data_IF_290013742683
#
_entry.id   IF_290013742683
#
_cell.length_a   1.000
_cell.length_b   1.000
_cell.length_c   1.000
_cell.angle_alpha   90.00
_cell.angle_beta   90.00
_cell.angle_gamma   90.00
#
_symmetry.space_group_name_H-M   'P 1'
#
loop_
_entity.id
_entity.type
_entity.pdbx_description
1 polymer ?
#
# COMPACT_ATOMS: atom_id res chain seq x y z
N UNK A 1 60.40 59.93 -7.81
CA UNK A 1 60.63 58.65 -8.57
C UNK A 1 59.97 57.85 -8.21
N UNK A 2 58.84 57.63 -9.21
CA UNK A 2 57.53 57.34 -8.98
C UNK A 2 56.90 55.60 -8.75
N UNK A 3 56.85 55.20 -7.62
CA UNK A 3 56.35 53.60 -7.99
C UNK A 3 55.29 53.79 -9.09
N UNK A 4 55.41 52.10 -9.89
CA UNK A 4 54.36 52.07 -11.02
C UNK A 4 53.09 51.00 -10.49
N UNK A 5 51.84 51.30 -10.31
CA UNK A 5 50.93 50.58 -9.99
C UNK A 5 50.57 49.22 -11.10
N UNK A 6 49.94 48.26 -11.04
CA UNK A 6 48.87 47.85 -11.52
C UNK A 6 48.80 46.40 -10.76
N UNK A 7 47.22 46.87 -9.59
CA UNK A 7 46.19 46.64 -9.49
C UNK A 7 45.87 45.59 -10.41
N UNK A 8 44.92 44.56 -10.72
CA UNK A 8 44.83 44.07 -11.78
C UNK A 8 42.91 43.52 -10.59
N UNK A 9 41.79 44.01 -11.17
CA UNK A 9 40.80 44.53 -10.59
C UNK A 9 40.37 42.20 -10.49
N UNK A 10 39.46 42.47 -9.30
CA UNK A 10 38.21 41.45 -9.19
C UNK A 10 37.66 41.06 -10.33
N UNK A 11 37.29 39.95 -10.29
CA UNK A 11 35.99 38.97 -11.02
C UNK A 11 35.42 37.92 -9.84
N UNK A 12 34.27 38.38 -9.39
CA UNK A 12 33.55 37.59 -8.56
C UNK A 12 32.75 36.40 -9.59
N UNK A 13 33.16 35.30 -8.78
CA UNK A 13 32.33 33.78 -9.33
C UNK A 13 31.89 33.10 -8.01
N UNK A 14 30.59 33.96 -7.86
CA UNK A 14 29.96 33.21 -6.94
C UNK A 14 28.34 33.29 -7.70
N UNK A 15 27.76 32.25 -7.23
CA UNK A 15 26.55 31.79 -7.76
C UNK A 15 26.41 31.47 -9.40
N UNK A 16 27.46 30.02 -9.49
CA UNK A 16 26.34 28.86 -10.15
C UNK A 16 25.36 28.08 -9.60
N UNK A 17 24.66 28.01 -8.84
CA UNK A 17 23.86 27.30 -7.73
C UNK A 17 23.05 26.56 -8.93
N UNK A 18 23.07 25.35 -10.09
CA UNK A 18 22.45 24.17 -10.95
C UNK A 18 21.52 23.72 -9.56
N UNK A 19 20.37 23.84 -9.71
CA UNK A 19 19.21 22.99 -8.96
C UNK A 19 19.58 21.87 -9.37
N UNK A 20 20.06 21.31 -8.22
CA UNK A 20 20.10 19.45 -8.32
C UNK A 20 18.26 19.19 -7.87
N UNK A 21 17.85 19.38 -8.73
CA UNK A 21 16.43 18.30 -8.15
C UNK A 21 16.81 17.09 -8.54
N UNK A 22 16.91 16.45 -6.94
CA UNK A 22 16.95 15.04 -6.82
C UNK A 22 15.82 14.38 -7.38
N UNK A 23 15.76 13.94 -8.63
CA UNK A 23 14.85 12.80 -8.97
C UNK A 23 14.79 11.45 -7.77
N UNK A 24 14.54 11.73 -6.71
CA UNK A 24 13.97 10.64 -5.96
C UNK A 24 12.72 9.77 -6.86
N UNK A 25 13.84 9.18 -7.60
CA UNK A 25 12.77 7.65 -8.20
C UNK A 25 12.50 7.17 -6.86
N UNK A 26 11.54 7.08 -6.34
CA UNK A 26 11.35 6.31 -5.01
C UNK A 26 11.01 5.02 -6.06
N UNK A 27 12.01 4.08 -6.11
CA UNK A 27 11.25 2.60 -6.31
C UNK A 27 9.99 2.41 -5.44
N UNK A 28 9.14 2.36 -6.20
CA UNK A 28 8.04 1.43 -6.03
C UNK A 28 8.52 -0.09 -5.75
N UNK A 29 7.72 -0.36 -4.19
CA UNK A 29 8.50 -1.39 -3.76
C UNK A 29 7.73 -2.36 -5.18
N UNK A 30 8.62 -3.50 -5.27
CA UNK A 30 8.43 -4.09 -6.55
C UNK A 30 7.14 -4.97 -5.59
N UNK A 31 6.03 -4.75 -6.31
CA UNK A 31 4.79 -5.03 -5.36
C UNK A 31 4.90 -6.55 -5.81
N UNK A 32 4.94 -7.73 -5.30
CA UNK A 32 4.54 -9.01 -5.28
C UNK A 32 3.56 -8.88 -5.71
N UNK A 33 3.42 -9.94 -6.20
CA UNK A 33 1.94 -10.18 -6.98
C UNK A 33 1.79 -11.69 -7.26
N UNK A 34 1.73 -12.31 -6.24
CA UNK A 34 1.33 -13.95 -6.42
C UNK A 34 0.10 -13.58 -6.64
N UNK A 35 -0.33 -14.76 -7.83
CA UNK A 35 -1.16 -15.22 -8.49
C UNK A 35 -1.25 -17.30 -8.39
N UNK A 36 -2.82 -17.10 -7.76
CA UNK A 36 -3.29 -18.46 -7.38
C UNK A 36 -4.01 -18.93 -8.18
N UNK A 37 -4.07 -20.66 -8.34
CA UNK A 37 -5.38 -20.81 -8.82
C UNK A 37 -5.28 -22.73 -7.97
N UNK A 38 -6.40 -23.24 -8.01
CA UNK A 38 -7.11 -24.52 -6.56
C UNK A 38 -7.22 -25.33 -8.11
N UNK A 39 -6.54 -25.99 -8.94
CA UNK A 39 -7.31 -26.37 -9.85
C UNK A 39 -7.82 -28.50 -9.67
N UNK A 40 -7.21 -28.31 -8.33
CA UNK A 40 -7.20 -30.28 -7.77
C UNK A 40 -7.47 -31.17 -8.64
N UNK A 41 -6.16 -30.60 -9.59
CA UNK A 41 -5.77 -31.37 -10.74
C UNK A 41 -5.16 -33.25 -10.04
N UNK A 42 -5.41 -34.51 -10.69
CA UNK A 42 -5.14 -35.34 -10.30
C UNK A 42 -3.63 -35.90 -11.17
N UNK A 43 -2.98 -36.54 -11.19
CA UNK A 43 -2.00 -36.63 -11.48
C UNK A 43 -1.88 -38.13 -12.54
N UNK A 44 -2.09 -38.12 -13.71
CA UNK A 44 -2.36 -39.70 -14.58
C UNK A 44 -1.42 -40.53 -13.57
N UNK A 45 -1.10 -42.25 -13.25
CA UNK A 45 -0.44 -42.93 -12.96
C UNK A 45 0.04 -43.75 -14.77
N UNK A 46 0.61 -42.80 -15.59
CA UNK A 46 0.47 -43.51 -16.91
C UNK A 46 2.12 -42.52 -17.33
N UNK A 47 2.68 -43.01 -18.48
CA UNK A 47 3.80 -42.08 -19.11
C UNK A 47 3.24 -41.23 -19.65
N UNK A 48 2.57 -40.43 -20.16
CA UNK A 48 2.13 -39.69 -20.97
C UNK A 48 1.99 -38.03 -19.72
N UNK A 49 1.57 -38.43 -18.24
CA UNK A 49 1.45 -37.78 -17.41
C UNK A 49 0.24 -36.76 -17.52
N UNK A 50 0.45 -35.40 -16.92
CA UNK A 50 0.21 -34.10 -17.26
C UNK A 50 1.01 -33.10 -17.18
N UNK A 51 1.18 -32.11 -18.29
CA UNK A 51 1.89 -31.46 -18.68
C UNK A 51 0.77 -29.91 -18.37
N UNK A 52 1.58 -28.94 -17.85
CA UNK A 52 1.02 -28.16 -17.16
C UNK A 52 1.78 -26.93 -17.01
N UNK A 53 1.00 -25.52 -17.78
CA UNK A 53 1.81 -24.63 -17.84
C UNK A 53 1.24 -23.76 -16.64
N UNK A 54 2.14 -22.92 -15.79
CA UNK A 54 1.46 -22.96 -14.57
C UNK A 54 0.89 -20.98 -14.54
N UNK A 55 1.29 -20.21 -15.78
CA UNK A 55 1.07 -19.10 -15.91
C UNK A 55 -0.84 -19.16 -16.49
N UNK A 56 -0.90 -19.95 -16.83
CA UNK A 56 -2.17 -19.93 -17.63
C UNK A 56 -3.45 -21.20 -17.15
N UNK A 57 -2.71 -22.07 -16.18
CA UNK A 57 -3.60 -23.41 -15.77
C UNK A 57 -3.72 -24.31 -16.57
N UNK A 58 -3.19 -24.54 -18.19
CA UNK A 58 -3.90 -25.29 -18.96
C UNK A 58 -2.59 -26.24 -19.19
N UNK A 59 -3.69 -27.70 -19.10
CA UNK A 59 -3.32 -28.57 -18.94
C UNK A 59 -3.48 -29.50 -20.45
N UNK A 60 -2.54 -31.16 -20.25
CA UNK A 60 -2.84 -31.97 -21.37
C UNK A 60 -1.49 -32.90 -21.00
N UNK A 61 -2.60 -34.27 -22.15
CA UNK A 61 -1.59 -35.24 -21.73
C UNK A 61 -0.03 -35.80 -22.95
N UNK A 62 0.06 -34.40 -23.31
CA UNK A 62 1.11 -34.20 -24.54
C UNK A 62 1.79 -32.90 -24.88
N UNK A 63 3.25 -32.77 -25.00
CA UNK A 63 3.67 -31.27 -24.83
C UNK A 63 3.06 -30.42 -25.52
N UNK A 64 2.82 -31.22 -27.00
CA UNK A 64 2.26 -30.27 -28.45
C UNK A 64 1.15 -30.05 -27.77
N UNK A 65 0.08 -30.42 -26.70
CA UNK A 65 -1.06 -29.80 -26.74
C UNK A 65 -1.46 -28.69 -25.37
N UNK A 66 -0.03 -28.42 -24.77
CA UNK A 66 -0.25 -27.21 -24.06
C UNK A 66 1.39 -26.46 -24.02
N UNK A 67 1.03 -25.31 -25.08
CA UNK A 67 1.97 -24.27 -25.49
C UNK A 67 2.77 -23.71 -23.97
N UNK A 68 3.55 -23.90 -24.19
CA UNK A 68 4.74 -23.19 -22.93
C UNK A 68 4.72 -24.13 -21.66
N UNK A 69 4.41 -25.54 -21.86
CA UNK A 69 4.34 -26.06 -20.57
C UNK A 69 5.92 -26.18 -19.71
N UNK A 70 5.17 -26.02 -18.43
CA UNK A 70 6.26 -25.39 -17.41
C UNK A 70 7.16 -26.91 -16.52
N UNK A 71 6.06 -27.70 -16.67
CA UNK A 71 6.28 -29.03 -15.60
C UNK A 71 5.18 -30.33 -16.50
N UNK A 72 5.68 -31.35 -16.53
CA UNK A 72 5.19 -32.73 -16.61
C UNK A 72 5.10 -33.40 -15.58
N UNK A 73 4.48 -34.12 -14.97
CA UNK A 73 4.12 -35.14 -13.49
C UNK A 73 3.83 -36.37 -14.53
N UNK A 74 4.38 -36.96 -14.24
CA UNK A 74 4.18 -38.35 -15.21
C UNK A 74 4.65 -39.62 -13.96
N UNK A 75 4.24 -40.85 -14.30
CA UNK A 75 4.65 -42.12 -13.97
C UNK A 75 5.35 -42.92 -14.81
N UNK A 76 6.45 -43.51 -14.48
CA UNK A 76 8.10 -44.09 -15.48
C UNK A 76 8.46 -45.02 -14.29
N UNK A 77 9.03 -46.28 -14.67
CA UNK A 77 9.11 -47.21 -13.65
C UNK A 77 8.23 -47.62 -12.57
N UNK A 78 7.04 -47.28 -12.60
CA UNK A 78 6.14 -47.77 -11.90
C UNK A 78 5.92 -46.04 -10.62
N UNK A 79 6.57 -45.45 -10.86
CA UNK A 79 6.63 -44.40 -9.63
C UNK A 79 6.27 -42.66 -10.21
N UNK A 80 6.30 -41.79 -9.41
CA UNK A 80 5.76 -40.62 -10.24
C UNK A 80 7.34 -39.85 -9.79
N UNK A 81 7.68 -39.16 -11.12
CA UNK A 81 8.62 -38.28 -11.79
C UNK A 81 8.21 -37.44 -12.45
N UNK A 82 8.86 -35.91 -12.35
CA UNK A 82 9.42 -34.78 -12.75
C UNK A 82 10.03 -34.45 -14.12
N UNK A 83 9.40 -33.81 -15.23
CA UNK A 83 9.65 -33.45 -16.89
C UNK A 83 9.60 -32.10 -16.76
N UNK A 84 10.60 -31.54 -17.22
CA UNK A 84 10.89 -30.59 -17.29
C UNK A 84 11.34 -29.59 -18.70
N UNK A 85 10.68 -28.94 -19.27
CA UNK A 85 11.20 -28.10 -20.35
C UNK A 85 12.47 -27.73 -21.06
N UNK A 86 13.30 -27.42 -22.39
CA UNK A 86 14.34 -27.34 -22.08
C UNK A 86 14.98 -25.98 -22.71
N UNK A 87 13.73 -25.40 -23.10
CA UNK A 87 13.56 -23.91 -23.27
C UNK A 87 12.59 -22.76 -22.88
N UNK A 88 13.09 -21.53 -22.56
CA UNK A 88 14.49 -21.31 -22.57
C UNK A 88 15.35 -21.66 -21.26
N UNK A 89 16.46 -22.50 -21.58
CA UNK A 89 17.60 -22.40 -21.10
C UNK A 89 17.69 -21.88 -19.20
N UNK A 90 17.94 -23.24 -18.46
CA UNK A 90 18.26 -22.25 -17.06
C UNK A 90 16.75 -21.73 -16.03
N UNK A 91 15.79 -21.88 -16.83
CA UNK A 91 14.37 -20.87 -16.97
C UNK A 91 13.60 -21.64 -15.89
N UNK A 92 14.21 -23.35 -15.64
CA UNK A 92 13.15 -24.34 -15.02
C UNK A 92 13.46 -25.24 -14.37
N UNK A 93 12.84 -25.86 -13.50
CA UNK A 93 13.10 -26.90 -12.44
C UNK A 93 12.46 -26.57 -11.15
N UNK A 94 12.46 -28.06 -10.03
CA UNK A 94 12.19 -27.74 -8.79
C UNK A 94 13.29 -27.48 -7.89
N UNK A 95 12.77 -26.76 -6.95
CA UNK A 95 13.79 -26.56 -5.55
C UNK A 95 14.15 -28.07 -5.21
N UNK A 96 15.80 -27.85 -4.43
CA UNK A 96 16.40 -29.29 -5.14
C UNK A 96 17.25 -29.31 -3.87
N UNK A 97 17.63 -30.33 -2.97
CA UNK A 97 18.98 -30.46 -1.93
C UNK A 97 19.83 -31.19 -2.92
N UNK A 98 20.68 -30.65 -3.63
CA UNK A 98 21.58 -31.04 -4.75
C UNK A 98 20.92 -32.03 -5.44
N UNK A 99 20.25 -32.88 -5.85
CA UNK A 99 19.60 -33.36 -7.41
C UNK A 99 17.74 -33.82 -6.52
N UNK A 100 17.96 -34.35 -5.46
CA UNK A 100 17.12 -34.40 -4.74
C UNK A 100 15.91 -33.37 -4.60
N UNK A 101 14.70 -33.11 -5.24
CA UNK A 101 13.79 -32.28 -5.12
C UNK A 101 13.25 -32.41 -3.46
N UNK A 102 13.06 -30.93 -2.87
CA UNK A 102 12.55 -31.15 -1.65
C UNK A 102 10.93 -31.62 -1.83
N UNK A 103 10.45 -31.78 -0.47
CA UNK A 103 9.12 -31.57 -0.01
C UNK A 103 9.17 -30.17 0.63
N UNK A 104 8.56 -28.70 0.76
CA UNK A 104 9.03 -27.86 1.31
C UNK A 104 7.16 -27.77 2.29
N UNK A 105 7.69 -27.24 3.34
CA UNK A 105 6.69 -26.83 4.44
C UNK A 105 6.43 -25.23 3.92
N UNK A 106 4.89 -24.91 4.76
CA UNK A 106 4.04 -23.81 4.62
C UNK A 106 5.39 -23.05 4.65
N UNK A 107 5.75 -21.37 4.78
CA UNK A 107 6.41 -20.30 4.83
C UNK A 107 8.03 -20.87 4.58
N UNK A 108 7.91 -21.96 3.77
CA UNK A 108 9.50 -22.27 3.23
C UNK A 108 9.49 -21.35 1.83
N UNK A 109 10.96 -20.50 1.66
CA UNK A 109 10.80 -19.30 1.34
C UNK A 109 11.48 -19.95 -0.52
N UNK A 110 10.76 -19.57 -1.46
CA UNK A 110 11.16 -20.04 -2.53
C UNK A 110 11.88 -19.00 -3.81
N UNK A 111 13.00 -19.13 -4.32
CA UNK A 111 13.52 -17.87 -4.78
C UNK A 111 14.73 -18.19 -5.86
N UNK A 112 15.60 -17.02 -6.46
CA UNK A 112 16.26 -16.98 -7.23
C UNK A 112 17.72 -17.74 -6.84
N UNK A 113 18.13 -17.96 -5.10
CA UNK A 113 18.98 -18.11 -4.53
C UNK A 113 18.88 -19.54 -4.07
N UNK A 114 17.81 -20.50 -4.70
CA UNK A 114 17.53 -21.83 -4.26
C UNK A 114 18.69 -22.68 -5.70
N UNK A 115 18.93 -23.76 -5.27
CA UNK A 115 19.07 -24.57 -6.04
C UNK A 115 18.02 -25.36 -6.63
N UNK A 116 18.15 -25.49 -8.25
CA UNK A 116 16.89 -26.14 -9.28
C UNK A 116 17.73 -27.17 -9.66
N UNK A 117 16.97 -28.13 -9.45
CA UNK A 117 16.83 -29.61 -10.15
C UNK A 117 16.51 -30.04 -11.43
N UNK A 118 16.78 -30.31 -12.69
CA UNK A 118 15.79 -30.80 -14.03
C UNK A 118 16.10 -32.01 -14.12
N UNK A 119 16.07 -32.88 -12.80
CA UNK A 119 16.71 -34.25 -12.94
C UNK A 119 15.17 -34.54 -13.56
N UNK A 120 15.12 -35.92 -14.90
CA UNK A 120 14.02 -36.60 -14.88
C UNK A 120 14.03 -37.89 -14.97
N UNK A 121 13.15 -38.52 -15.36
CA UNK A 121 13.40 -40.13 -15.12
C UNK A 121 14.19 -40.99 -16.12
N UNK A 122 15.35 -40.72 -16.33
CA UNK A 122 16.68 -42.13 -16.30
C UNK A 122 17.44 -42.30 -15.65
N UNK A 123 17.38 -41.59 -14.26
CA UNK A 123 18.84 -41.53 -13.20
C UNK A 123 18.31 -42.39 -11.64
N UNK A 124 16.83 -43.23 -12.12
CA UNK A 124 16.28 -43.57 -10.82
C UNK A 124 15.68 -42.95 -9.38
N UNK A 125 15.21 -43.27 -8.59
CA UNK A 125 14.19 -42.79 -7.99
C UNK A 125 14.89 -41.83 -7.13
N UNK A 126 15.78 -42.00 -6.69
CA UNK A 126 16.86 -41.04 -5.70
C UNK A 126 16.61 -39.64 -5.38
N UNK A 127 16.09 -39.01 -6.76
CA UNK A 127 15.96 -37.56 -7.18
C UNK A 127 14.26 -37.22 -6.43
N UNK A 128 13.62 -38.18 -6.22
CA UNK A 128 11.86 -38.31 -6.34
C UNK A 128 11.55 -38.75 -4.60
N UNK A 129 12.99 -38.89 -3.81
CA UNK A 129 12.10 -39.95 -3.28
C UNK A 129 11.04 -39.35 -2.05
N UNK A 130 11.49 -38.26 -1.93
CA UNK A 130 10.64 -37.00 -0.85
C UNK A 130 9.46 -36.88 -1.42
N UNK A 131 9.13 -37.45 -2.85
CA UNK A 131 7.62 -37.39 -3.64
C UNK A 131 7.23 -38.81 -4.07
N UNK A 132 8.09 -39.77 -3.63
CA UNK A 132 7.58 -40.97 -4.06
C UNK A 132 7.14 -41.56 -2.32
N UNK A 133 6.88 -41.09 -1.66
CA UNK A 133 6.23 -41.24 -0.19
C UNK A 133 4.63 -40.67 0.05
N UNK A 134 4.12 -41.13 0.83
CA UNK A 134 2.74 -40.22 1.57
C UNK A 134 3.07 -38.69 1.73
N UNK A 135 2.56 -37.57 0.62
CA UNK A 135 2.75 -36.60 1.49
C UNK A 135 1.75 -35.57 1.61
N UNK A 136 1.28 -34.71 2.51
CA UNK A 136 -0.18 -34.23 2.22
C UNK A 136 0.09 -32.76 3.00
N UNK A 137 -0.72 -31.67 2.50
CA UNK A 137 0.17 -30.23 2.91
C UNK A 137 1.35 -29.83 1.84
N UNK A 138 2.16 -30.37 1.06
CA UNK A 138 3.13 -30.30 0.75
C UNK A 138 3.85 -29.55 -0.57
N UNK A 139 4.90 -29.01 -0.23
CA UNK A 139 4.54 -27.57 -1.66
C UNK A 139 6.10 -28.04 -2.21
N UNK A 140 5.80 -28.35 -3.61
CA UNK A 140 7.33 -28.57 -4.91
C UNK A 140 7.50 -26.88 -5.27
N UNK A 141 8.29 -26.55 -4.61
CA UNK A 141 9.10 -24.96 -5.21
C UNK A 141 9.20 -25.01 -6.45
N UNK A 142 8.90 -24.03 -7.32
CA UNK A 142 9.48 -24.27 -8.61
C UNK A 142 9.98 -22.72 -9.18
N UNK A 143 10.99 -23.03 -10.45
CA UNK A 143 10.91 -21.85 -11.16
C UNK A 143 10.63 -22.24 -12.24
N UNK A 144 10.16 -21.43 -13.26
CA UNK A 144 9.61 -21.31 -14.39
C UNK A 144 9.63 -19.83 -15.69
N UNK A 145 9.90 -20.27 -16.97
CA UNK A 145 9.58 -18.95 -17.56
C UNK A 145 8.55 -18.91 -17.83
N UNK A 146 8.02 -17.57 -17.40
CA UNK A 146 6.23 -16.56 -17.83
C UNK A 146 6.61 -16.00 -18.97
N UNK A 147 5.76 -16.78 -19.83
CA UNK A 147 5.68 -15.60 -21.37
C UNK A 147 5.07 -14.48 -21.01
N UNK A 148 3.94 -14.16 -20.13
CA UNK A 148 3.28 -12.77 -20.24
C UNK A 148 4.53 -12.52 -19.55
N UNK A 149 5.42 -12.14 -18.82
CA UNK A 149 6.47 -10.99 -18.45
C UNK A 149 7.43 -11.11 -19.07
N UNK A 150 7.79 -12.18 -19.76
CA UNK A 150 9.49 -12.82 -20.32
C UNK A 150 10.65 -12.57 -18.86
N UNK A 151 10.28 -12.84 -18.22
CA UNK A 151 10.83 -13.36 -16.95
C UNK A 151 10.65 -14.27 -16.27
N UNK A 152 12.00 -14.91 -15.24
CA UNK A 152 11.51 -15.87 -14.81
C UNK A 152 11.26 -15.35 -13.34
N UNK A 153 10.28 -16.84 -13.21
CA UNK A 153 9.45 -16.28 -12.21
C UNK A 153 9.52 -17.43 -11.05
N UNK A 154 9.24 -16.95 -9.30
CA UNK A 154 9.37 -17.99 -8.61
C UNK A 154 7.54 -18.73 -8.26
N UNK A 155 7.66 -20.09 -7.66
CA UNK A 155 6.64 -20.92 -7.53
C UNK A 155 6.38 -21.79 -6.99
N UNK A 156 5.08 -22.50 -6.57
CA UNK A 156 4.82 -23.39 -5.75
C UNK A 156 3.91 -24.43 -6.25
N UNK A 157 3.97 -25.87 -6.33
CA UNK A 157 2.86 -26.73 -6.14
C UNK A 157 2.60 -27.57 -5.57
N UNK A 158 1.27 -27.15 -4.51
CA UNK A 158 0.74 -27.98 -3.31
C UNK A 158 0.42 -29.37 -3.75
N UNK A 159 1.33 -30.19 -3.31
CA UNK A 159 0.71 -31.35 -3.66
C UNK A 159 0.52 -32.67 -2.81
N UNK A 160 -0.35 -33.28 -2.85
CA UNK A 160 -0.38 -34.52 -2.22
C UNK A 160 -0.26 -35.48 -2.86
N UNK A 161 0.33 -36.64 -2.44
CA UNK A 161 0.81 -38.21 -3.02
C UNK A 161 1.11 -39.17 -1.71
N UNK A 162 0.29 -40.36 -2.66
CA UNK A 162 -0.16 -41.76 -1.77
C UNK A 162 1.13 -42.31 -1.39
N UNK A 163 1.03 -43.84 -0.98
CA UNK A 163 1.92 -44.55 -0.69
C UNK A 163 3.03 -44.81 -1.27
N UNK A 164 4.00 -45.73 -1.19
CA UNK A 164 5.27 -46.10 -2.07
C UNK A 164 4.72 -46.10 -3.40
N UNK A 165 5.97 -45.02 -4.30
CA UNK A 165 5.84 -44.68 -5.59
C UNK A 165 5.18 -43.66 -5.84
N UNK A 166 4.64 -42.86 -4.80
CA UNK A 166 3.88 -41.29 -5.01
C UNK A 166 2.73 -41.22 -5.40
N UNK A 167 1.87 -42.18 -5.62
CA UNK A 167 0.42 -42.61 -6.32
C UNK A 167 -0.50 -42.54 -5.21
N UNK A 168 -1.75 -42.64 -5.32
CA UNK A 168 -2.34 -41.18 -6.13
C UNK A 168 -1.54 -39.87 -5.87
N UNK A 169 -1.40 -38.98 -7.26
CA UNK A 169 -0.73 -37.92 -6.92
C UNK A 169 -1.86 -36.24 -7.17
N UNK A 170 -1.75 -35.49 -6.72
CA UNK A 170 -2.79 -34.55 -6.52
C UNK A 170 -2.12 -33.47 -6.50
N UNK A 171 -2.27 -32.18 -7.89
CA UNK A 171 -1.57 -30.95 -7.57
C UNK A 171 -3.45 -29.88 -7.04
N UNK A 172 -3.10 -29.42 -5.74
CA UNK A 172 -4.18 -29.05 -5.22
C UNK A 172 -4.41 -27.67 -5.26
N UNK A 173 -3.16 -26.93 -5.31
CA UNK A 173 -3.41 -25.35 -5.87
C UNK A 173 -1.71 -25.18 -6.19
N UNK A 174 -1.86 -24.19 -7.26
CA UNK A 174 -0.22 -24.01 -7.78
C UNK A 174 -0.48 -21.97 -7.66
N UNK A 175 0.91 -21.30 -7.01
CA UNK A 175 0.64 -20.28 -6.88
C UNK A 175 2.23 -19.41 -7.44
N UNK A 176 2.26 -18.80 -7.72
CA UNK A 176 3.73 -17.69 -8.51
C UNK A 176 3.51 -16.18 -7.99
N UNK A 177 5.29 -15.95 -7.77
CA UNK A 177 5.19 -14.51 -7.83
C UNK A 177 5.53 -13.96 -9.49
N UNK A 178 4.56 -13.18 -9.81
CA UNK A 178 4.63 -12.30 -11.08
C UNK A 178 5.82 -11.51 -11.36
N UNK A 179 6.24 -11.35 -9.99
CA UNK A 179 7.26 -9.90 -10.85
C UNK A 179 8.41 -10.54 -10.79
N UNK A 180 8.77 -11.94 -10.14
CA UNK A 180 10.09 -12.75 -10.25
C UNK A 180 10.98 -11.87 -8.88
N UNK A 181 10.33 -11.82 -8.05
CA UNK A 181 10.34 -11.89 -6.52
C UNK A 181 10.04 -13.03 -5.77
N UNK A 182 11.01 -13.21 -4.26
CA UNK A 182 11.00 -14.67 -3.77
C UNK A 182 9.08 -14.55 -2.95
N UNK A 183 8.92 -16.27 -3.19
CA UNK A 183 7.74 -16.46 -2.75
C UNK A 183 7.25 -17.16 -1.50
N UNK A 184 6.58 -17.44 -0.63
CA UNK A 184 6.58 -18.19 0.51
C UNK A 184 6.00 -19.38 0.22
N UNK A 185 5.98 -20.38 -0.03
CA UNK A 185 5.22 -22.24 0.09
C UNK A 185 4.11 -21.37 0.37
N UNK A 186 2.96 -21.83 0.35
CA UNK A 186 1.98 -21.43 0.87
C UNK A 186 1.22 -20.57 1.02
N UNK A 187 2.12 -19.27 0.43
CA UNK A 187 1.13 -18.04 0.40
C UNK A 187 0.02 -18.00 -0.58
N UNK A 188 -1.13 -17.70 -0.18
CA UNK A 188 -2.13 -17.04 -1.21
C UNK A 188 -2.06 -15.99 -1.34
N UNK A 189 -3.38 -16.40 -2.90
CA UNK A 189 -2.93 -14.67 -3.92
C UNK A 189 -3.19 -13.46 -3.13
N UNK A 190 -2.62 -12.56 -3.49
CA UNK A 190 -2.65 -11.03 -2.61
C UNK A 190 -3.78 -10.42 -3.08
N UNK A 191 -4.15 -9.87 -2.33
CA UNK A 191 -5.59 -8.53 -2.10
C UNK A 191 -5.08 -7.69 -1.17
N UNK A 192 -5.71 -6.68 -1.95
CA UNK A 192 -5.60 -5.45 -1.73
C UNK A 192 -6.76 -5.07 -0.28
N UNK A 193 -6.21 -4.01 0.37
CA UNK A 193 -7.24 -3.94 1.67
C UNK A 193 -8.69 -3.02 1.39
N UNK A 194 -9.43 -3.05 1.69
CA UNK A 194 -11.02 -2.29 1.78
C UNK A 194 -10.62 -0.98 2.43
N UNK A 195 -10.66 0.30 1.63
CA UNK A 195 -10.68 1.16 2.74
C UNK A 195 -12.11 1.78 3.19
N UNK A 196 -11.87 2.49 4.12
CA UNK A 196 -12.98 2.94 4.99
C UNK A 196 -12.72 4.36 5.49
N UNK A 197 -13.55 5.34 5.01
CA UNK A 197 -13.30 6.49 5.57
C UNK A 197 -14.46 7.38 6.74
N UNK A 198 -13.62 7.91 7.46
CA UNK A 198 -14.53 8.71 8.39
C UNK A 198 -14.37 10.27 8.40
N UNK A 199 -14.58 11.36 7.85
CA UNK A 199 -16.37 11.14 7.54
C UNK A 199 -16.43 10.45 6.23
N UNK A 200 -17.83 10.14 5.99
CA UNK A 200 -17.68 9.30 4.75
C UNK A 200 -17.41 10.50 3.24
N UNK A 201 -18.13 9.91 2.90
CA UNK A 201 -17.95 11.14 1.37
C UNK A 201 -19.08 11.92 1.22
N UNK A 202 -20.38 10.64 1.57
CA UNK A 202 -21.30 11.59 1.54
C UNK A 202 -22.00 12.86 2.66
N UNK A 203 -21.25 12.22 3.83
CA UNK A 203 -21.35 13.19 5.28
C UNK A 203 -20.60 14.41 4.57
N UNK A 204 -19.29 14.47 3.64
CA UNK A 204 -18.36 15.83 3.51
C UNK A 204 -17.49 15.85 5.23
N UNK A 205 -16.86 17.22 4.78
CA UNK A 205 -15.83 17.50 5.64
C UNK A 205 -16.64 19.12 6.18
N UNK A 206 -16.71 19.16 7.45
CA UNK A 206 -17.49 20.67 8.04
C UNK A 206 -16.19 20.92 9.24
N UNK A 207 -15.08 22.02 8.89
CA UNK A 207 -14.63 22.43 9.70
C UNK A 207 -15.11 23.55 11.14
N UNK A 208 -14.34 23.05 12.03
CA UNK A 208 -15.01 24.04 13.58
C UNK A 208 -15.16 25.28 13.13
N UNK A 209 -16.54 25.61 13.77
CA UNK A 209 -16.42 26.81 13.63
C UNK A 209 -15.17 28.03 14.89
N UNK A 210 -15.39 29.60 14.61
CA UNK A 210 -14.46 30.05 15.81
C UNK A 210 -13.71 31.38 14.83
N UNK A 211 -13.14 32.03 15.75
CA UNK A 211 -12.26 33.53 14.93
C UNK A 211 -11.34 33.51 13.79
N UNK A 212 -11.51 34.15 13.07
CA UNK A 212 -10.21 34.20 11.88
C UNK A 212 -9.44 33.46 11.89
N UNK A 213 -8.32 32.62 10.94
CA UNK A 213 -7.78 32.06 10.68
C UNK A 213 -7.60 30.79 10.64
N UNK A 214 -6.32 29.55 10.41
CA UNK A 214 -6.63 28.73 9.80
C UNK A 214 -6.69 27.73 11.12
N UNK A 215 -7.45 26.42 10.41
CA UNK A 215 -8.03 25.27 11.26
C UNK A 215 -7.69 24.22 10.70
N UNK A 216 -7.79 23.41 10.99
CA UNK A 216 -7.52 21.92 10.65
C UNK A 216 -8.69 20.87 11.17
N UNK A 217 -8.70 19.88 9.66
CA UNK A 217 -9.46 18.51 9.98
C UNK A 217 -9.43 17.77 9.49
N UNK A 218 -9.50 16.44 9.29
CA UNK A 218 -9.15 15.06 9.13
C UNK A 218 -9.88 14.71 8.99
N UNK A 219 -9.76 13.18 7.43
CA UNK A 219 -10.84 12.61 7.10
C UNK A 219 -9.88 11.28 7.35
N UNK A 220 -10.54 10.40 8.65
CA UNK A 220 -9.30 9.15 9.11
C UNK A 220 -9.64 8.09 7.62
N UNK A 221 -8.67 7.53 7.76
CA UNK A 221 -8.54 6.13 6.69
C UNK A 221 -8.42 5.29 7.41
N UNK A 222 -9.54 4.32 7.22
CA UNK A 222 -8.54 2.46 8.06
C UNK A 222 -8.54 1.62 7.03
N UNK A 223 -8.23 0.79 7.09
CA UNK A 223 -7.72 -0.38 6.01
C UNK A 223 -7.92 -2.21 6.90
N UNK A 224 -8.43 -2.57 5.87
CA UNK A 224 -8.98 -4.00 6.26
C UNK A 224 -9.12 -4.76 5.35
N UNK A 225 -8.63 -6.13 5.37
CA UNK A 225 -8.68 -7.17 4.09
C UNK A 225 -7.57 -7.35 3.21
N UNK A 226 -6.13 -6.63 3.66
CA UNK A 226 -5.05 -7.34 2.59
C UNK A 226 -4.50 -8.09 3.15
N UNK A 227 -4.39 -9.02 1.93
CA UNK A 227 -3.86 -10.42 1.89
C UNK A 227 -1.70 -10.22 1.40
N UNK A 228 -0.66 -10.39 1.78
CA UNK A 228 0.17 -10.39 1.36
C UNK A 228 1.01 -9.75 0.72
N UNK A 229 1.38 -8.75 -0.18
CA UNK A 229 1.68 -8.11 -0.82
C UNK A 229 0.75 -6.98 -1.50
N UNK A 230 -0.77 -7.26 -0.88
CA UNK A 230 -1.93 -6.19 -1.58
C UNK A 230 -1.85 -5.32 -0.75
N UNK A 231 -2.05 -4.08 -1.76
CA UNK A 231 -2.09 -2.96 -1.06
C UNK A 231 -3.62 -1.61 -1.81
N UNK A 232 -3.77 -0.77 -0.96
CA UNK A 232 -4.55 0.53 -1.66
C UNK A 232 -3.92 1.70 -1.15
N UNK A 233 -3.82 2.73 -2.71
CA UNK A 233 -3.00 4.09 -2.37
C UNK A 233 -4.29 5.10 -2.67
N UNK A 234 -4.21 6.22 -1.41
CA UNK A 234 -4.73 7.13 -1.48
C UNK A 234 -4.07 8.52 -1.93
N UNK A 235 -4.09 8.96 -3.09
CA UNK A 235 -3.04 9.75 -3.68
C UNK A 235 -3.93 10.98 -4.84
N UNK A 236 -3.41 11.90 -5.29
CA UNK A 236 -3.75 12.79 -6.04
C UNK A 236 -4.76 13.56 -5.25
N UNK A 237 -4.89 13.74 -4.46
CA UNK A 237 -5.99 14.59 -3.77
C UNK A 237 -5.97 16.24 -4.19
N UNK A 238 -6.95 16.57 -4.83
CA UNK A 238 -7.02 18.09 -4.88
C UNK A 238 -8.18 18.27 -4.67
N UNK A 239 -8.12 20.25 -4.22
CA UNK A 239 -9.27 20.69 -4.00
C UNK A 239 -9.90 21.64 -5.11
N UNK A 240 -11.32 21.73 -5.64
CA UNK A 240 -11.50 22.61 -6.44
C UNK A 240 -12.88 22.82 -6.52
N UNK A 241 -13.41 24.24 -7.18
CA UNK A 241 -14.51 24.90 -6.83
C UNK A 241 -14.61 26.18 -6.30
N UNK A 242 -15.48 27.21 -6.33
CA UNK A 242 -15.32 28.42 -6.07
C UNK A 242 -14.60 29.06 -4.67
N UNK A 243 -14.86 28.06 -3.63
CA UNK A 243 -14.31 28.20 -2.02
C UNK A 243 -12.73 27.77 -1.61
N UNK A 244 -12.62 27.01 -3.28
CA UNK A 244 -11.33 26.28 -3.34
C UNK A 244 -9.75 27.05 -2.64
N UNK A 245 -9.60 28.19 -2.87
CA UNK A 245 -8.90 29.36 -2.29
C UNK A 245 -8.63 29.06 -0.92
N UNK A 246 -9.80 29.36 -0.11
CA UNK A 246 -9.90 29.23 1.18
C UNK A 246 -9.10 27.89 2.25
N UNK A 247 -9.31 27.02 1.52
CA UNK A 247 -8.50 25.67 1.44
C UNK A 247 -6.68 25.47 1.65
N UNK A 248 -6.36 25.01 2.95
CA UNK A 248 -4.84 24.58 1.86
C UNK A 248 -4.40 23.19 1.78
N UNK A 249 -3.36 23.19 1.27
CA UNK A 249 -2.63 21.85 0.47
C UNK A 249 -3.26 20.70 1.62
N UNK A 250 -3.70 19.95 0.68
CA UNK A 250 -3.99 18.31 1.17
C UNK A 250 -2.82 17.45 1.65
N UNK A 251 -2.29 16.66 2.51
CA UNK A 251 -1.85 16.04 2.79
C UNK A 251 -1.91 14.36 3.26
N UNK A 252 -1.67 13.48 3.26
CA UNK A 252 -1.87 12.03 3.56
C UNK A 252 -0.90 11.17 4.24
N UNK A 253 -1.64 10.92 5.32
CA UNK A 253 -0.56 9.79 6.52
C UNK A 253 -1.34 8.90 6.20
N UNK A 254 0.05 7.63 6.19
CA UNK A 254 1.11 7.62 6.15
C UNK A 254 1.44 8.74 4.35
N UNK A 255 3.12 8.99 4.45
CA UNK A 255 3.11 9.55 3.07
C UNK A 255 2.49 8.84 1.75
N UNK A 256 2.28 9.31 0.73
CA UNK A 256 1.83 8.83 -0.51
C UNK A 256 0.88 7.68 -0.24
N UNK A 257 0.29 7.98 0.70
CA UNK A 257 -0.84 7.31 1.29
C UNK A 257 -1.70 5.73 1.04
N UNK A 258 -0.73 5.09 1.23
CA UNK A 258 -0.19 3.60 0.79
C UNK A 258 -1.01 3.18 2.07
N UNK A 259 -1.72 1.52 2.11
CA UNK A 259 -2.34 1.30 3.09
C UNK A 259 -1.94 -0.58 2.61
N UNK A 260 -1.97 -1.06 3.31
CA UNK A 260 -1.63 -2.57 3.13
C UNK A 260 -1.60 -3.74 5.10
N UNK A 261 -1.11 -4.59 4.78
CA UNK A 261 -1.01 -5.57 5.85
C UNK A 261 -0.46 -4.85 7.25
N UNK A 262 0.79 -4.32 7.04
CA UNK A 262 1.02 -3.57 7.68
C UNK A 262 0.56 -2.07 8.33
N UNK A 263 0.16 -1.45 7.47
CA UNK A 263 -0.13 0.12 7.58
C UNK A 263 -1.87 0.18 6.87
N UNK A 264 -2.30 -0.24 8.44
CA UNK A 264 -3.81 -0.37 8.64
C UNK A 264 -4.79 1.35 8.59
N UNK A 265 -4.11 2.04 9.31
CA UNK A 265 -4.83 3.44 9.62
C UNK A 265 -3.89 4.54 9.27
N UNK A 266 -3.95 5.93 8.54
CA UNK A 266 -3.89 6.99 8.41
C UNK A 266 -4.73 7.80 8.47
N UNK A 267 -4.94 9.01 7.53
CA UNK A 267 -5.26 10.59 7.50
C UNK A 267 -5.49 10.99 5.98
N UNK A 268 -6.42 11.74 5.49
CA UNK A 268 -6.17 13.07 4.71
C UNK A 268 -6.23 14.32 5.39
N UNK A 269 -5.46 15.08 5.91
CA UNK A 269 -5.58 15.70 6.79
C UNK A 269 -5.36 17.27 6.14
N UNK A 270 -6.45 18.40 6.40
CA UNK A 270 -6.93 19.36 5.31
C UNK A 270 -7.03 20.38 6.61
N UNK A 271 -6.38 21.67 5.56
CA UNK A 271 -6.61 23.21 6.37
C UNK A 271 -7.42 24.06 5.80
N UNK A 272 -8.23 24.93 6.65
CA UNK A 272 -8.90 26.61 5.75
C UNK A 272 -8.61 27.29 6.63
N UNK A 273 -8.69 27.90 5.90
CA UNK A 273 -8.34 29.48 6.59
C UNK A 273 -9.99 30.16 6.47
N UNK A 274 -10.46 30.54 7.84
CA UNK A 274 -12.12 30.92 7.69
C UNK A 274 -11.87 32.42 7.66
N UNK A 275 -12.71 33.16 7.11
CA UNK A 275 -12.98 34.38 6.04
C UNK A 275 -14.00 35.17 6.97
N UNK A 276 -14.45 36.20 6.12
CA UNK A 276 -15.56 37.05 6.74
C UNK A 276 -17.02 36.02 6.22
N UNK A 277 -16.57 35.54 4.87
CA UNK A 277 -18.07 34.28 4.69
C UNK A 277 -17.31 32.93 4.77
N UNK A 278 -18.55 32.25 4.75
CA UNK A 278 -18.31 30.60 4.53
C UNK A 278 -17.80 30.52 3.30
N UNK A 279 -16.69 29.22 3.54
CA UNK A 279 -16.47 28.73 1.89
C UNK A 279 -16.63 27.04 1.64
N UNK A 280 -16.84 26.91 0.68
CA UNK A 280 -17.19 25.35 0.01
C UNK A 280 -16.79 25.18 -1.03
N UNK A 281 -16.13 24.08 -1.13
CA UNK A 281 -15.05 23.62 -2.03
C UNK A 281 -15.72 21.62 -2.03
N UNK A 282 -14.38 21.11 -3.14
CA UNK A 282 -14.91 19.71 -3.55
C UNK A 282 -13.70 19.33 -3.47
N UNK A 283 -12.82 18.12 -1.92
CA UNK A 283 -12.11 17.58 -2.37
C UNK A 283 -12.49 16.41 -3.27
N UNK A 284 -11.28 15.92 -4.40
CA UNK A 284 -11.05 14.71 -5.09
C UNK A 284 -10.10 13.78 -4.72
N UNK A 285 -10.13 12.66 -4.23
CA UNK A 285 -8.45 11.82 -4.20
C UNK A 285 -8.98 10.82 -5.23
N UNK A 286 -7.86 10.10 -5.63
CA UNK A 286 -7.76 8.81 -6.12
C UNK A 286 -7.20 7.78 -5.50
N UNK A 287 -7.97 6.51 -5.50
CA UNK A 287 -7.20 5.31 -4.64
C UNK A 287 -7.61 3.93 -5.58
N UNK A 288 -6.51 3.44 -5.64
CA UNK A 288 -6.19 2.84 -6.63
C UNK A 288 -5.46 1.45 -5.37
N UNK A 289 -6.26 0.10 -5.89
CA UNK A 289 -6.30 -0.54 -5.07
C UNK A 289 -5.13 -1.81 -6.16
N UNK A 290 -4.10 -2.67 -5.48
CA UNK A 290 -2.93 -3.65 -5.91
C UNK A 290 -3.12 -4.63 -5.12
N UNK A 291 -3.20 -6.01 -6.24
CA UNK A 291 -3.59 -5.93 -7.53
C UNK A 291 -4.94 -5.42 -7.90
N UNK A 292 -5.41 -4.99 -9.41
CA UNK A 292 -6.05 -4.24 -9.72
C UNK A 292 -7.42 -5.41 -9.51
N UNK A 293 -8.58 -3.95 -8.71
CA UNK A 293 -9.73 -4.80 -8.66
C UNK A 293 -10.57 -4.07 -9.67
N UNK A 294 -11.51 -4.96 -9.70
CA UNK A 294 -12.92 -4.08 -10.48
C UNK A 294 -13.19 -2.94 -10.43
N UNK A 295 -13.39 -1.42 -10.93
CA UNK A 295 -13.59 -0.27 -11.00
C UNK A 295 -12.36 0.32 -10.23
N UNK A 296 -11.21 0.08 -9.69
CA UNK A 296 -9.91 0.66 -9.51
C UNK A 296 -9.30 1.43 -10.70
N UNK A 297 -8.74 2.78 -10.78
CA UNK A 297 -8.95 3.33 -9.89
C UNK A 297 -10.33 4.07 -8.97
N UNK A 298 -10.46 4.07 -8.15
CA UNK A 298 -11.84 4.71 -7.62
C UNK A 298 -11.59 6.14 -7.34
N UNK A 299 -12.01 7.50 -7.53
CA UNK A 299 -12.88 8.72 -7.39
C UNK A 299 -13.36 8.80 -5.99
N UNK A 300 -12.86 9.20 -5.32
CA UNK A 300 -13.17 9.80 -4.06
C UNK A 300 -13.74 11.41 -3.73
N UNK A 301 -14.80 11.56 -3.81
CA UNK A 301 -14.97 12.87 -3.37
C UNK A 301 -15.72 13.20 -2.15
N UNK A 302 -15.19 14.26 -1.46
CA UNK A 302 -16.10 14.94 -0.08
C UNK A 302 -16.32 16.65 -0.67
N UNK A 303 -17.45 17.12 -0.89
CA UNK A 303 -17.90 18.12 -0.04
C UNK A 303 -16.79 18.72 1.27
N UNK A 304 -16.52 20.02 1.22
CA UNK A 304 -15.86 20.89 2.33
C UNK A 304 -16.43 22.13 2.44
N UNK A 305 -16.38 22.13 3.39
CA UNK A 305 -17.39 23.50 4.53
C UNK A 305 -16.40 24.10 5.24
N UNK A 306 -15.96 25.17 5.21
CA UNK A 306 -15.51 26.43 6.26
C UNK A 306 -15.83 27.24 6.62
N UNK A 307 -16.47 27.21 7.58
CA UNK A 307 -17.35 28.90 8.23
C UNK A 307 -16.96 29.81 8.29
N UNK A 308 -17.42 30.86 8.23
CA UNK A 308 -17.20 32.10 8.03
C UNK A 308 -16.50 32.50 9.67
N UNK A 309 -15.68 33.42 9.78
CA UNK A 309 -15.36 33.84 11.01
C UNK A 309 -16.42 34.62 11.53
N UNK A 310 -16.86 34.52 13.23
CA UNK A 310 -17.65 35.57 13.83
C UNK A 310 -17.22 37.20 13.11
N UNK A 311 -18.38 37.69 13.62
CA UNK A 311 -17.84 39.45 12.90
C UNK A 311 -16.93 39.68 14.56
N UNK A 312 -16.05 40.29 14.41
CA UNK A 312 -15.26 40.88 15.14
C UNK A 312 -16.74 42.13 15.63
N UNK A 313 -16.94 41.53 17.07
CA UNK A 313 -17.80 43.23 17.29
C UNK A 313 -16.74 44.42 17.69
N UNK A 314 -16.76 45.09 17.16
CA UNK A 314 -15.66 46.62 17.26
C UNK A 314 -15.63 46.73 18.72
N UNK A 315 -14.90 47.28 19.21
CA UNK A 315 -15.05 47.29 20.97
C UNK A 315 -15.63 48.50 21.03
N UNK A 316 -16.89 48.35 21.63
CA UNK A 316 -17.95 49.51 21.99
C UNK A 316 -17.27 50.32 22.61
N UNK A 317 -16.84 51.79 21.91
CA UNK A 317 -16.41 53.09 22.65
C UNK A 317 -17.01 53.00 23.87
N UNK A 318 -17.08 52.92 24.81
CA UNK A 318 -17.21 52.85 26.02
C UNK A 318 -17.52 54.51 25.80
N UNK A 319 -18.63 55.60 25.62
CA UNK A 319 -18.97 56.97 25.31
C UNK A 319 -18.02 57.44 26.82
N UNK A 320 -17.05 58.36 26.43
CA UNK A 320 -16.42 59.03 27.22
C UNK A 320 -17.49 59.59 28.07
N UNK A 321 -17.35 58.98 29.39
CA UNK A 321 -18.28 59.54 30.60
C UNK A 321 -18.00 61.50 30.55
N UNK A 322 -17.71 62.29 29.33
CA UNK A 322 -17.34 63.49 29.73
C UNK A 322 -17.77 63.66 30.94
N UNK A 323 -16.70 64.52 31.37
CA UNK A 323 -16.45 65.07 33.38
C UNK A 323 -17.20 65.61 34.04
N UNK A 324 -18.36 65.40 33.35
CA UNK A 324 -19.69 65.58 34.61
C UNK A 324 -20.43 64.60 35.55
N UNK A 325 -19.57 63.59 35.21
CA UNK A 325 -20.53 62.37 35.93
C UNK A 325 -19.81 61.91 37.38
N UNK A 326 -18.27 63.09 37.70
CA UNK A 326 -17.11 62.64 38.63
C UNK A 326 -18.13 63.43 39.72
N UNK A 327 -18.67 64.75 39.41
CA UNK A 327 -19.10 65.53 40.44
C UNK A 327 -20.91 65.49 40.86
N UNK A 328 -21.21 64.08 40.54
CA UNK A 328 -22.70 63.95 40.69
C UNK A 328 -22.56 62.40 42.23
N UNK A 329 -21.35 62.11 42.22
CA UNK A 329 -21.06 60.67 42.78
C UNK A 329 -20.48 61.27 44.64
N UNK A 330 -19.80 62.66 44.37
CA UNK A 330 -19.23 63.10 45.52
C UNK A 330 -20.19 63.85 46.28
N UNK A 331 -21.52 64.58 45.73
CA UNK A 331 -22.62 65.08 46.59
C UNK A 331 -23.59 64.32 47.56
N UNK A 332 -23.22 63.13 47.02
CA UNK A 332 -23.98 62.12 47.58
C UNK A 332 -23.95 61.38 49.34
N UNK A 333 -22.15 61.66 49.02
CA UNK A 333 -21.20 60.81 50.48
C UNK A 333 -21.53 62.27 51.58
N UNK A 334 -21.40 63.72 51.37
CA UNK A 334 -21.17 64.43 52.10
C UNK A 334 -23.11 65.14 52.97
N UNK A 335 -24.32 64.31 52.25
CA UNK A 335 -25.30 64.41 52.99
C UNK A 335 -25.93 63.53 53.49
N UNK A 336 -25.39 62.62 54.20
CA UNK A 336 -25.51 61.58 55.09
C UNK A 336 -24.81 61.68 56.80
N UNK A 337 -24.13 62.60 57.01
CA UNK A 337 -22.94 62.14 58.00
C UNK A 337 -24.25 62.67 59.20
N UNK A 338 -24.88 63.92 59.10
CA UNK A 338 -25.41 64.78 60.03
C UNK A 338 -26.99 64.39 61.16
N UNK A 339 -26.66 62.48 61.22
CA UNK A 339 -28.07 62.07 61.78
C UNK A 339 -28.23 61.11 62.75
N UNK A 340 -27.04 60.64 63.13
CA UNK A 340 -26.63 59.79 64.13
C UNK A 340 -25.52 60.34 64.93
N UNK A 341 -26.00 60.89 66.27
CA UNK A 341 -25.11 61.21 67.77
C UNK A 341 -26.18 61.83 69.05
N UNK A 342 -26.81 61.54 69.02
CA UNK A 342 -27.46 61.42 70.24
C UNK A 342 -28.66 60.37 70.88
N UNK A 343 -28.10 60.34 72.30
CA UNK A 343 -28.30 59.12 73.41
C UNK A 343 -27.32 57.66 73.26
N UNK A 344 -27.13 57.26 74.43
CA UNK A 344 -27.66 57.32 75.39
C UNK A 344 -26.57 57.21 76.67
N UNK A 345 -27.06 57.57 77.86
CA UNK A 345 -26.17 56.99 79.19
C UNK A 345 -27.10 55.45 79.36
N UNK A 346 -26.12 54.78 80.16
CA UNK A 346 -26.44 53.83 81.39
C UNK A 346 -25.05 53.43 81.70
#
# INVERSE_FOLDING_TARGET
MHTKSAKKRLLSRAALLINATALCLSAAPAMAAVVCSSPALSVPANIDGVYLNIVTGATGSASSGVSGWDINLYQTTSALYFFWPTTPANSFGGVATGTVYDALTAGATVSAAQTYSVASGGGGPTNYVNWQTTTTGRYLGVRFFNEATSAINYGYLQMDTGATNGYPATINQICYENTGAAIAAGAGSDSAPTLTYSPTTAAGVSFPAGAAGSVNSTITVSAAGAVGAGSSAVTGCSISGAGAASFGAVTTTPANGVFNSSTTAGSINLSCTRGTAAATATLACTETATPTVAGSPFTRSWNLTCPAAPAVLAPTTIPSLGTVSLWMMVLSFLGLGMLFATRARS
#
